data_IF_972512581033
#
_entry.id   IF_972512581033
#
_cell.length_a   1.000
_cell.length_b   1.000
_cell.length_c   1.000
_cell.angle_alpha   90.00
_cell.angle_beta   90.00
_cell.angle_gamma   90.00
#
_symmetry.space_group_name_H-M   'P 1'
#
loop_
_entity.id
_entity.type
_entity.pdbx_description
1 polymer ?
#
# COMPACT_ATOMS: atom_id res chain seq x y z
N UNK A 1 2.30 8.93 22.67
CA UNK A 1 3.01 7.27 22.56
C UNK A 1 1.76 6.85 22.60
N UNK A 2 1.64 5.87 21.06
CA UNK A 2 0.91 5.36 20.47
C UNK A 2 1.06 3.61 20.59
N UNK A 3 0.32 2.84 20.10
CA UNK A 3 0.94 1.26 20.03
C UNK A 3 -0.17 0.88 19.01
N UNK A 4 0.39 0.01 18.37
CA UNK A 4 -0.13 -1.12 17.35
C UNK A 4 -0.03 -2.24 17.47
N UNK A 5 -0.60 -3.37 17.10
CA UNK A 5 -0.17 -4.61 17.10
C UNK A 5 0.52 -5.27 15.32
N UNK A 6 1.40 -6.08 15.40
CA UNK A 6 1.73 -6.51 14.30
C UNK A 6 1.24 -7.88 14.21
N UNK A 7 1.08 -8.51 12.47
CA UNK A 7 0.14 -9.53 11.97
C UNK A 7 0.80 -11.17 13.32
N UNK A 8 1.85 -10.86 14.08
CA UNK A 8 1.97 -11.65 14.88
C UNK A 8 1.94 -11.88 16.34
N UNK A 9 1.00 -10.67 16.68
CA UNK A 9 0.19 -10.26 17.72
C UNK A 9 1.23 -9.44 18.72
N UNK A 10 2.12 -8.95 18.00
CA UNK A 10 3.48 -8.70 18.74
C UNK A 10 2.79 -7.09 19.51
N UNK A 11 2.52 -6.57 20.17
CA UNK A 11 2.42 -5.07 20.39
C UNK A 11 3.55 -4.24 20.27
N UNK A 12 3.62 -2.87 19.81
CA UNK A 12 4.71 -1.85 19.32
C UNK A 12 3.93 -0.24 19.84
N UNK A 13 5.03 0.12 20.55
CA UNK A 13 5.20 1.35 20.91
C UNK A 13 5.58 2.54 20.21
N UNK A 14 4.97 3.03 19.46
CA UNK A 14 5.83 4.44 18.74
C UNK A 14 5.76 5.47 19.70
N UNK A 15 6.89 6.09 19.83
CA UNK A 15 7.20 7.29 20.67
C UNK A 15 8.02 8.32 19.89
N UNK A 16 7.54 9.16 19.82
CA UNK A 16 8.30 9.98 18.33
C UNK A 16 9.06 11.04 19.88
N UNK A 17 10.33 11.09 19.59
CA UNK A 17 10.95 12.28 20.69
C UNK A 17 12.48 12.61 20.14
N UNK A 18 13.33 13.48 20.15
CA UNK A 18 14.52 13.73 19.48
C UNK A 18 15.39 12.76 19.24
N UNK A 19 15.16 12.14 20.21
CA UNK A 19 16.04 10.68 19.46
C UNK A 19 15.78 9.57 18.46
N UNK A 20 14.68 9.40 19.00
CA UNK A 20 13.80 8.73 17.96
C UNK A 20 13.62 9.44 16.43
N UNK A 21 14.07 10.91 16.50
CA UNK A 21 13.69 11.41 14.91
C UNK A 21 15.36 11.35 14.05
N UNK A 22 16.40 11.48 15.25
CA UNK A 22 17.61 11.31 14.90
C UNK A 22 18.24 9.80 14.22
N UNK A 23 17.68 8.82 15.20
CA UNK A 23 17.44 7.50 14.75
C UNK A 23 17.00 7.27 13.38
N UNK A 24 15.83 7.74 13.01
CA UNK A 24 15.36 7.48 12.02
C UNK A 24 16.06 7.63 10.50
N UNK A 25 16.37 9.32 11.29
CA UNK A 25 17.23 10.06 9.83
C UNK A 25 18.72 9.35 10.05
N UNK A 26 19.65 8.64 10.49
CA UNK A 26 20.94 8.00 10.37
C UNK A 26 20.49 6.45 10.32
N UNK A 27 19.14 6.08 10.32
CA UNK A 27 19.01 4.72 9.47
C UNK A 27 18.29 4.36 8.19
N UNK A 28 17.47 5.59 7.75
CA UNK A 28 16.73 5.29 6.83
C UNK A 28 17.09 6.72 5.83
N UNK A 29 17.77 7.62 6.15
CA UNK A 29 17.87 8.89 5.84
C UNK A 29 16.62 10.05 5.65
N UNK A 30 15.90 9.45 6.23
CA UNK A 30 14.30 10.52 6.16
C UNK A 30 14.38 11.13 7.32
N UNK A 31 13.70 12.43 7.14
CA UNK A 31 13.55 13.42 7.93
C UNK A 31 11.80 12.95 8.24
N UNK A 32 11.69 13.11 9.80
CA UNK A 32 10.19 12.72 9.89
C UNK A 32 9.53 14.40 10.36
N UNK A 33 10.43 15.63 10.60
CA UNK A 33 10.31 16.80 10.52
C UNK A 33 9.28 17.03 9.09
N UNK A 34 9.38 16.84 7.61
CA UNK A 34 8.78 16.77 6.45
C UNK A 34 7.68 16.59 6.75
N UNK A 35 7.00 15.71 8.04
CA UNK A 35 5.36 15.84 8.06
C UNK A 35 4.76 17.32 7.82
N UNK A 36 4.94 18.57 8.43
CA UNK A 36 4.93 19.73 8.70
C UNK A 36 4.85 20.10 7.42
N UNK A 37 5.43 20.14 6.40
CA UNK A 37 5.27 20.24 5.14
C UNK A 37 4.47 19.40 4.47
N UNK A 38 3.29 18.27 4.95
CA UNK A 38 2.67 17.45 3.75
C UNK A 38 3.55 16.71 3.25
N UNK A 39 4.83 16.68 2.47
CA UNK A 39 5.07 15.96 1.94
C UNK A 39 5.50 14.70 2.20
N UNK A 40 5.94 14.02 3.69
CA UNK A 40 5.95 13.31 4.08
C UNK A 40 4.65 12.16 4.15
N UNK A 41 3.36 12.87 4.60
CA UNK A 41 2.12 11.88 4.39
C UNK A 41 2.06 11.63 3.40
N UNK A 42 2.14 12.07 2.13
CA UNK A 42 1.82 11.35 1.01
C UNK A 42 2.83 10.07 0.90
N UNK A 43 4.13 10.86 0.72
CA UNK A 43 5.06 9.42 0.74
C UNK A 43 5.01 7.93 1.52
N UNK A 44 4.51 8.30 2.43
CA UNK A 44 4.05 7.39 3.61
C UNK A 44 2.85 6.42 3.02
N UNK A 45 1.75 6.99 2.36
CA UNK A 45 0.52 6.35 1.71
C UNK A 45 0.71 5.97 0.37
N UNK A 46 1.99 5.72 -0.39
CA UNK A 46 2.65 5.54 -1.72
C UNK A 46 3.37 4.35 -1.06
N UNK A 47 3.95 4.39 -0.03
CA UNK A 47 5.40 3.65 -0.23
C UNK A 47 5.34 2.96 1.19
N UNK A 48 4.49 1.92 1.64
CA UNK A 48 4.94 1.01 2.59
C UNK A 48 5.62 0.24 3.06
N UNK A 49 7.29 0.38 2.14
CA UNK A 49 7.97 -0.48 2.57
C UNK A 49 9.06 0.74 3.58
N UNK A 50 8.72 2.27 2.89
CA UNK A 50 9.39 3.64 3.90
C UNK A 50 8.82 3.33 5.09
N UNK A 51 7.46 3.22 5.20
CA UNK A 51 6.51 3.03 6.13
C UNK A 51 7.10 2.16 7.33
N UNK A 52 7.11 0.83 6.78
CA UNK A 52 8.26 0.15 7.62
C UNK A 52 9.56 0.39 8.16
N UNK A 53 10.09 0.75 7.18
CA UNK A 53 11.57 1.11 7.77
C UNK A 53 11.37 2.41 9.09
N UNK A 54 10.68 3.07 8.58
CA UNK A 54 10.34 4.20 9.65
C UNK A 54 10.30 3.70 11.04
N UNK A 55 9.25 2.73 10.65
CA UNK A 55 8.27 2.25 12.08
C UNK A 55 9.19 1.47 12.85
N UNK A 56 10.18 0.56 12.01
CA UNK A 56 10.98 -0.29 12.91
C UNK A 56 12.06 0.86 13.15
N UNK A 57 12.62 1.52 12.66
CA UNK A 57 13.50 2.49 13.17
C UNK A 57 13.09 3.13 14.30
N UNK A 58 12.09 3.63 14.44
CA UNK A 58 11.36 3.83 15.57
C UNK A 58 11.70 3.46 16.95
N UNK A 59 10.97 1.71 16.86
CA UNK A 59 10.56 0.52 17.20
C UNK A 59 11.67 0.16 17.59
N UNK A 60 13.04 0.34 17.17
CA UNK A 60 14.26 -0.18 17.50
C UNK A 60 15.06 -0.59 18.95
N UNK A 61 14.83 0.12 19.90
CA UNK A 61 15.04 -0.37 21.00
C UNK A 61 14.06 -1.04 21.38
N UNK A 62 12.97 -1.39 21.33
CA UNK A 62 12.08 -2.46 21.66
C UNK A 62 12.09 -3.64 20.98
N UNK A 63 12.85 -3.10 19.88
CA UNK A 63 13.12 -4.64 19.23
C UNK A 63 14.43 -5.21 19.46
N UNK A 64 15.35 -4.25 20.23
CA UNK A 64 16.71 -5.12 20.18
C UNK A 64 16.41 -5.67 22.21
N UNK A 65 15.53 -4.88 22.73
CA UNK A 65 15.04 -5.92 24.13
C UNK A 65 14.31 -6.76 23.74
N UNK A 66 13.48 -7.29 22.85
CA UNK A 66 12.90 -8.63 23.24
C UNK A 66 13.62 -9.83 23.12
N UNK A 67 13.20 -10.54 23.45
CA UNK A 67 13.69 -12.15 23.30
C UNK A 67 12.80 -13.10 22.71
N UNK A 68 13.67 -13.48 21.91
CA UNK A 68 14.56 -12.91 20.72
C UNK A 68 14.26 -11.76 20.35
N UNK A 69 15.49 -11.11 20.12
CA UNK A 69 15.30 -9.51 19.32
C UNK A 69 14.65 -9.95 18.17
N UNK A 70 14.14 -9.01 17.44
CA UNK A 70 13.15 -8.70 16.64
C UNK A 70 14.20 -8.03 15.30
N UNK A 71 14.38 -8.61 14.24
CA UNK A 71 15.03 -7.87 13.26
C UNK A 71 14.18 -7.11 12.61
N UNK A 72 14.90 -6.46 11.26
CA UNK A 72 14.00 -5.55 10.51
C UNK A 72 13.63 -6.45 9.02
N UNK A 73 13.88 -7.49 9.15
CA UNK A 73 13.15 -8.18 8.22
C UNK A 73 12.15 -9.37 9.02
N UNK A 74 12.26 -9.63 10.48
CA UNK A 74 11.21 -9.87 10.95
C UNK A 74 10.06 -9.02 11.38
N UNK A 75 10.36 -7.98 11.02
CA UNK A 75 9.59 -7.38 11.48
C UNK A 75 9.12 -6.61 9.76
N UNK A 76 9.29 -6.40 9.20
CA UNK A 76 8.87 -6.85 8.42
C UNK A 76 7.92 -7.26 7.65
N UNK A 77 8.13 -8.76 7.71
CA UNK A 77 7.15 -10.03 7.46
C UNK A 77 6.06 -10.05 8.43
N UNK A 78 5.94 -9.41 9.32
CA UNK A 78 4.56 -9.05 10.18
C UNK A 78 4.22 -8.23 10.06
N UNK A 79 4.53 -7.25 8.82
CA UNK A 79 3.57 -6.00 8.50
C UNK A 79 2.84 -6.08 7.51
N UNK A 80 1.75 -6.71 7.21
CA UNK A 80 1.11 -7.10 6.09
C UNK A 80 -0.78 -6.56 6.24
N UNK A 81 -1.22 -5.90 5.65
CA UNK A 81 -2.34 -5.60 5.86
C UNK A 81 -2.90 -4.56 6.76
N UNK A 82 -4.02 -4.67 7.93
CA UNK A 82 -4.06 -4.24 8.83
C UNK A 82 -3.51 -3.74 9.61
N UNK A 83 -2.23 -4.48 9.82
CA UNK A 83 -0.54 -3.88 10.64
C UNK A 83 -0.34 -3.03 10.19
N UNK A 84 -0.04 -2.51 8.97
CA UNK A 84 0.41 -1.43 8.02
C UNK A 84 -1.20 -0.10 8.17
N UNK A 85 -1.60 -0.41 8.02
CA UNK A 85 -2.62 0.86 8.47
C UNK A 85 -2.79 0.97 10.08
N UNK A 86 -2.44 0.34 11.02
CA UNK A 86 -2.64 0.40 12.40
C UNK A 86 -1.23 1.00 12.78
N UNK A 87 0.12 0.69 12.23
CA UNK A 87 1.30 1.13 12.22
C UNK A 87 0.91 3.02 11.94
N UNK A 88 1.04 3.04 10.29
CA UNK A 88 0.39 4.28 10.07
C UNK A 88 -0.40 5.52 10.68
N UNK A 89 -1.35 4.85 11.23
CA UNK A 89 -2.34 5.52 12.19
C UNK A 89 -1.70 6.04 13.49
N UNK A 90 -0.67 5.01 13.62
CA UNK A 90 0.12 5.25 15.19
C UNK A 90 1.03 6.52 15.40
N UNK A 91 1.64 6.09 13.82
CA UNK A 91 3.07 6.93 13.59
C UNK A 91 2.48 8.29 12.72
N UNK A 92 1.50 8.64 12.12
CA UNK A 92 0.88 10.12 11.75
C UNK A 92 0.13 10.46 13.05
N UNK A 93 -0.12 9.91 13.95
CA UNK A 93 -0.87 10.33 15.51
C UNK A 93 0.15 11.01 16.07
N UNK A 94 1.04 10.29 16.62
CA UNK A 94 2.31 10.09 17.25
C UNK A 94 3.15 11.70 16.82
N UNK A 95 3.43 11.85 15.65
CA UNK A 95 3.84 12.96 14.50
C UNK A 95 3.50 14.48 14.89
N UNK A 96 2.11 14.35 14.90
CA UNK A 96 1.34 15.40 15.16
C UNK A 96 1.40 15.60 16.20
N UNK A 97 1.14 14.71 17.56
CA UNK A 97 1.46 14.93 18.93
C UNK A 97 3.23 15.61 19.16
N UNK A 98 4.13 15.19 18.50
CA UNK A 98 5.30 16.00 18.68
C UNK A 98 5.34 17.29 18.19
N UNK A 99 4.41 17.54 16.99
CA UNK A 99 4.54 19.13 16.56
C UNK A 99 4.81 19.79 17.86
N UNK A 100 6.13 21.18 17.81
CA UNK A 100 6.03 22.09 18.89
C UNK A 100 5.34 23.20 18.82
N UNK A 101 4.76 23.78 17.67
CA UNK A 101 3.88 24.25 17.52
C UNK A 101 2.43 24.20 17.67
N UNK A 102 1.25 24.39 18.55
CA UNK A 102 0.18 24.41 18.84
C UNK A 102 -0.50 24.19 17.41
N UNK A 103 -0.57 25.75 16.71
CA UNK A 103 -0.91 25.89 15.57
C UNK A 103 -0.84 24.86 14.27
N UNK A 104 0.25 24.25 13.99
CA UNK A 104 0.79 23.02 13.56
C UNK A 104 0.33 21.90 13.55
N UNK A 105 0.12 21.42 15.21
CA UNK A 105 -0.30 20.10 15.59
C UNK A 105 -2.12 20.66 15.29
N UNK A 106 -2.73 21.74 15.34
CA UNK A 106 -4.09 21.63 14.98
C UNK A 106 -4.04 21.59 13.58
N UNK A 107 -3.16 21.52 12.79
CA UNK A 107 -3.25 22.00 11.26
C UNK A 107 -2.85 20.49 10.78
N UNK A 108 -2.06 19.96 11.17
CA UNK A 108 -1.39 18.38 10.86
C UNK A 108 -2.92 17.81 10.94
N UNK A 109 -3.15 17.75 12.38
CA UNK A 109 -4.48 17.05 13.28
C UNK A 109 -5.79 16.86 12.25
N UNK A 110 -5.54 18.41 11.28
CA UNK A 110 -7.10 18.55 10.69
C UNK A 110 -6.83 17.79 9.12
N UNK A 111 -5.30 17.78 8.52
CA UNK A 111 -5.08 16.66 6.99
C UNK A 111 -5.09 15.76 7.32
N UNK A 112 -4.34 14.72 8.43
CA UNK A 112 -5.05 13.71 8.84
C UNK A 112 -6.39 13.09 8.78
N UNK A 113 -7.47 13.71 9.31
CA UNK A 113 -8.41 13.77 9.57
C UNK A 113 -8.90 13.68 8.28
N UNK A 114 -9.20 15.05 7.32
CA UNK A 114 -9.06 14.68 6.27
C UNK A 114 -8.74 13.80 5.40
N UNK A 115 -7.57 13.15 5.19
CA UNK A 115 -6.95 12.14 4.88
C UNK A 115 -8.06 10.69 5.12
N UNK A 116 -7.99 10.82 6.02
CA UNK A 116 -8.44 9.20 7.25
C UNK A 116 -10.22 9.47 6.45
N UNK A 117 -10.72 10.21 6.10
CA UNK A 117 -12.19 10.67 6.41
C UNK A 117 -12.26 10.26 4.09
N UNK A 118 -10.94 10.44 3.80
CA UNK A 118 -11.10 10.19 1.95
C UNK A 118 -10.56 8.94 1.81
N UNK A 119 -10.04 8.62 2.78
CA UNK A 119 -9.77 6.75 2.15
C UNK A 119 -11.01 6.08 2.74
N UNK A 120 -11.81 6.14 3.81
CA UNK A 120 -12.92 5.67 4.32
C UNK A 120 -14.04 5.68 3.41
N UNK A 121 -14.05 6.70 2.54
CA UNK A 121 -15.25 6.74 1.54
C UNK A 121 -14.31 6.22 0.43
N UNK A 122 -13.29 6.23 -0.13
CA UNK A 122 -13.21 5.33 -1.01
C UNK A 122 -13.00 3.86 -0.55
N UNK A 123 -13.15 3.14 0.41
CA UNK A 123 -12.35 1.64 0.76
C UNK A 123 -14.70 1.86 0.15
N UNK A 124 -15.40 2.64 1.04
CA UNK A 124 -16.99 2.62 0.94
C UNK A 124 -17.48 2.48 -0.73
N UNK A 125 -16.85 2.62 -1.08
CA UNK A 125 -16.94 3.02 -2.68
C UNK A 125 -16.31 2.22 -3.45
N UNK A 126 -15.35 1.01 -2.81
CA UNK A 126 -15.26 0.37 -3.70
C UNK A 126 -16.12 -1.01 -3.31
N UNK A 127 -16.51 -1.04 -1.74
CA UNK A 127 -17.16 -2.18 -1.10
C UNK A 127 -18.26 -2.13 -2.17
N UNK A 128 -18.78 -0.72 -2.54
CA UNK A 128 -20.86 -0.67 -2.27
C UNK A 128 -20.29 -1.15 -3.98
N UNK A 129 -19.22 -1.10 -5.06
CA UNK A 129 -19.04 -1.41 -6.32
C UNK A 129 -19.08 -2.93 -6.27
N UNK A 130 -18.37 -3.57 -5.39
CA UNK A 130 -18.44 -4.90 -5.03
C UNK A 130 -19.66 -5.77 -5.34
N UNK A 131 -20.42 -5.23 -4.58
CA UNK A 131 -21.51 -5.63 -3.80
C UNK A 131 -23.28 -5.11 -4.93
N UNK A 132 -22.22 -4.53 -5.92
CA UNK A 132 -23.79 -4.41 -7.06
C UNK A 132 -23.27 -5.05 -8.17
N UNK A 133 -22.84 -5.99 -7.96
CA UNK A 133 -22.58 -6.95 -9.09
C UNK A 133 -21.80 -6.05 -10.50
N UNK A 134 -21.35 -4.86 -10.61
CA UNK A 134 -21.30 -4.24 -11.69
C UNK A 134 -19.91 -4.96 -12.10
N UNK A 135 -19.37 -5.48 -11.41
CA UNK A 135 -18.02 -6.51 -11.76
C UNK A 135 -18.23 -7.32 -12.46
N UNK A 136 -19.31 -8.26 -11.90
CA UNK A 136 -19.94 -9.63 -12.48
C UNK A 136 -20.45 -9.29 -13.49
N UNK A 137 -21.55 -8.29 -14.00
CA UNK A 137 -21.58 -7.64 -15.51
C UNK A 137 -20.72 -7.39 -16.61
N UNK A 138 -19.42 -6.12 -16.00
CA UNK A 138 -18.32 -6.12 -16.68
C UNK A 138 -17.59 -7.68 -17.07
N UNK A 139 -17.14 -8.95 -16.34
CA UNK A 139 -16.79 -9.79 -16.50
C UNK A 139 -17.30 -10.55 -17.39
N UNK A 140 -18.99 -10.72 -17.23
CA UNK A 140 -19.70 -11.43 -18.56
C UNK A 140 -19.75 -10.71 -19.51
N UNK A 141 -20.04 -9.17 -20.08
CA UNK A 141 -19.65 -8.30 -21.10
C UNK A 141 -18.36 -8.78 -21.92
N UNK A 142 -17.12 -8.59 -21.36
CA UNK A 142 -16.17 -9.32 -21.14
C UNK A 142 -15.64 -10.66 -22.12
N UNK A 143 -16.50 -11.33 -21.18
CA UNK A 143 -16.52 -13.23 -21.97
C UNK A 143 -17.59 -13.02 -22.88
N UNK A 144 -18.78 -12.25 -22.98
CA UNK A 144 -19.45 -12.99 -24.14
C UNK A 144 -18.76 -12.07 -25.79
N UNK A 145 -18.27 -10.53 -25.12
CA UNK A 145 -17.52 -9.76 -26.14
C UNK A 145 -16.24 -10.90 -26.96
N UNK A 146 -15.35 -11.67 -25.80
CA UNK A 146 -14.50 -12.47 -26.14
C UNK A 146 -14.65 -13.42 -27.15
N UNK A 147 -15.79 -14.26 -26.63
CA UNK A 147 -16.35 -15.45 -27.12
C UNK A 147 -17.21 -15.16 -28.53
N UNK A 148 -17.29 -13.94 -28.91
CA UNK A 148 -18.24 -13.67 -30.47
C UNK A 148 -16.92 -13.61 -31.49
N UNK A 149 -15.85 -13.34 -30.94
CA UNK A 149 -14.55 -12.79 -31.97
C UNK A 149 -13.79 -14.76 -32.45
N UNK A 150 -14.18 -15.58 -31.22
CA UNK A 150 -13.47 -16.94 -31.52
C UNK A 150 -14.15 -17.94 -33.01
N UNK A 151 -15.82 -17.25 -32.98
CA UNK A 151 -16.75 -17.82 -34.00
C UNK A 151 -17.02 -17.14 -35.06
N UNK A 152 -16.26 -15.93 -35.40
CA UNK A 152 -16.44 -15.73 -36.77
C UNK A 152 -15.30 -15.83 -37.95
N UNK A 153 -14.56 -16.68 -37.38
CA UNK A 153 -13.27 -17.25 -37.83
C UNK A 153 -13.34 -18.57 -38.66
N UNK A 154 -14.18 -19.50 -38.74
CA UNK A 154 -13.90 -20.82 -39.28
C UNK A 154 -15.24 -20.93 -40.62
N UNK A 155 -15.04 -20.51 -41.85
CA UNK A 155 -15.50 -20.87 -43.07
C UNK A 155 -14.93 -20.20 -44.33
N UNK A 156 -14.69 -21.21 -45.08
CA UNK A 156 -14.59 -21.20 -46.17
C UNK A 156 -12.82 -20.88 -47.01
N UNK A 157 -12.19 -22.05 -47.10
CA UNK A 157 -11.49 -22.30 -48.44
C UNK A 157 -11.35 -23.21 -49.01
N UNK A 158 -12.03 -23.66 -50.47
CA UNK A 158 -12.55 -24.04 -51.22
C UNK A 158 -10.59 -24.05 -52.13
N UNK A 159 -10.15 -25.03 -52.36
CA UNK A 159 -9.14 -25.16 -53.04
C UNK A 159 -9.44 -25.00 -54.43
N UNK A 160 -8.83 -25.09 -55.80
CA UNK A 160 -8.94 -25.79 -56.82
C UNK A 160 -7.23 -26.39 -57.35
N UNK A 161 -7.60 -27.91 -57.40
CA UNK A 161 -6.47 -28.76 -57.81
C UNK A 161 -5.87 -28.48 -59.58
N UNK A 162 -4.77 -28.88 -59.90
CA UNK A 162 -4.41 -29.15 -61.66
C UNK A 162 -3.52 -27.83 -62.14
N UNK A 163 -2.76 -28.32 -62.71
CA UNK A 163 -2.30 -29.50 -63.83
C UNK A 163 -0.85 -29.16 -63.98
N UNK A 164 -0.05 -29.95 -64.33
CA UNK A 164 1.11 -30.48 -64.71
C UNK A 164 1.58 -29.66 -66.14
N UNK A 165 2.44 -29.67 -66.50
CA UNK A 165 3.65 -30.17 -67.50
C UNK A 165 4.71 -29.83 -67.62
N UNK A 166 6.03 -31.04 -67.70
CA UNK A 166 7.42 -31.40 -68.15
C UNK A 166 7.23 -30.45 -69.70
N UNK A 167 8.23 -30.52 -70.26
CA UNK A 167 9.44 -31.37 -70.26
C UNK A 167 10.37 -30.71 -70.48
N UNK A 168 11.43 -30.98 -70.50
CA UNK A 168 12.75 -30.90 -70.74
C UNK A 168 12.92 -31.14 -72.85
N UNK A 169 14.08 -30.63 -73.24
CA UNK A 169 15.41 -31.06 -72.78
C UNK A 169 16.44 -30.39 -72.16
#
# INVERSE_FOLDING_TARGET
MRSFKDNEGRQWSVDINVAAIKRVRGLTGTDLMQVIEGTLIEKLIRDPVLLCDLVYAICKPEADTRNPPVSDEDFGRAMAGDAIEHATTALLEELVGFSPSPRDRANLGRVLQATKKVMDRARDLVEKKLDSGELDRLADRLLSEGLGEATAGSSSTSAPASSASTPAP
#
